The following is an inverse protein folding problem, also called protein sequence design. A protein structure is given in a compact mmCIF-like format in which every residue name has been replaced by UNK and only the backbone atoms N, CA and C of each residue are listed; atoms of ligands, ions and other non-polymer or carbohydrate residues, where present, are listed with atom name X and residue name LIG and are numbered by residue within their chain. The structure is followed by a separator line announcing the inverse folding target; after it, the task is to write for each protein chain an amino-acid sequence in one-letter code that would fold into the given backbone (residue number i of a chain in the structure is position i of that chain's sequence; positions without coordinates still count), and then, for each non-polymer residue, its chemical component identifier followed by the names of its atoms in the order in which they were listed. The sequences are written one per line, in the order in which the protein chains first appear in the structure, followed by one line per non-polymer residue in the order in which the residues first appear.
data_IF_192709702577
#
_entry.id   IF_192709702577
#
_cell.length_a   1.000
_cell.length_b   1.000
_cell.length_c   1.000
_cell.angle_alpha   90.00
_cell.angle_beta   90.00
_cell.angle_gamma   90.00
#
_symmetry.space_group_name_H-M   'P 1'
#
loop_
_entity.id
_entity.type
_entity.pdbx_description
1 polymer ?
#
# COMPACT_ATOMS: atom_id res chain seq x y z
N UNK A 1 -0.11 -1.87 5.91
CA UNK A 1 0.13 -1.16 6.68
C UNK A 1 1.81 -1.47 7.62
N UNK A 2 2.04 -2.50 8.27
CA UNK A 2 3.29 -2.80 8.54
C UNK A 2 4.72 -2.40 7.78
N UNK A 3 4.05 -2.50 6.19
CA UNK A 3 5.50 -1.77 5.29
C UNK A 3 5.57 0.07 5.49
N UNK A 4 4.45 0.80 5.71
CA UNK A 4 4.20 2.07 6.01
C UNK A 4 4.99 2.63 7.67
N UNK A 5 4.80 1.27 8.30
CA UNK A 5 5.75 1.65 9.82
C UNK A 5 7.39 1.52 9.64
N UNK A 6 7.25 0.55 8.99
CA UNK A 6 8.85 -0.12 8.33
C UNK A 6 9.59 1.44 7.73
N UNK A 7 8.71 2.16 6.60
CA UNK A 7 8.95 3.01 5.79
C UNK A 7 9.93 4.10 6.35
N UNK A 8 8.20 4.61 7.26
CA UNK A 8 8.56 5.89 8.27
C UNK A 8 9.98 5.53 9.32
N UNK A 9 10.32 4.15 9.55
CA UNK A 9 10.80 3.94 10.67
C UNK A 9 12.52 4.20 9.82
N UNK A 10 12.77 3.34 8.65
CA UNK A 10 13.87 3.67 7.80
C UNK A 10 14.10 4.57 7.53
N UNK A 11 12.99 6.00 7.25
CA UNK A 11 13.42 7.47 7.05
C UNK A 11 13.95 7.95 8.40
N UNK A 12 13.44 8.02 9.46
CA UNK A 12 13.92 8.51 10.74
C UNK A 12 15.37 8.02 10.92
N UNK A 13 15.83 7.35 11.51
CA UNK A 13 16.89 6.00 11.61
C UNK A 13 17.28 5.41 10.30
N UNK A 14 18.07 5.82 9.16
CA UNK A 14 18.46 4.90 8.18
C UNK A 14 19.78 4.10 8.44
N UNK A 15 20.59 5.06 9.41
CA UNK A 15 22.12 4.13 10.14
C UNK A 15 21.33 2.97 11.04
N UNK A 16 20.44 2.53 11.59
CA UNK A 16 19.89 2.08 12.24
C UNK A 16 18.68 0.97 12.21
N UNK A 17 19.50 -0.22 11.97
CA UNK A 17 18.26 -1.03 11.39
C UNK A 17 17.46 -1.25 12.96
N UNK A 18 18.22 -1.75 13.50
CA UNK A 18 17.14 -1.47 14.92
C UNK A 18 16.49 -0.65 15.24
N UNK A 19 17.01 0.95 15.40
CA UNK A 19 16.40 2.03 15.82
C UNK A 19 15.23 1.93 14.55
N UNK A 20 15.11 1.69 13.11
CA UNK A 20 14.02 1.81 12.34
C UNK A 20 13.02 1.27 12.90
N UNK A 21 13.44 -0.07 13.24
CA UNK A 21 12.17 -1.25 12.95
C UNK A 21 11.40 -0.55 14.54
N UNK A 22 12.07 -0.30 15.32
CA UNK A 22 11.30 -0.22 16.66
C UNK A 22 10.42 1.45 16.85
N UNK A 23 11.53 2.30 15.80
CA UNK A 23 10.03 3.60 15.36
C UNK A 23 9.17 3.22 14.68
N UNK A 24 9.30 2.44 14.12
CA UNK A 24 8.16 2.09 13.50
C UNK A 24 7.19 1.08 14.26
N UNK A 25 7.24 0.42 15.01
CA UNK A 25 6.52 -0.20 15.94
C UNK A 25 6.22 1.00 17.21
N UNK A 26 6.68 1.99 17.66
CA UNK A 26 6.16 3.27 18.21
C UNK A 26 4.97 4.21 17.20
N UNK A 27 5.35 4.19 16.14
CA UNK A 27 4.09 4.72 14.99
C UNK A 27 3.11 3.74 14.95
N UNK A 28 3.13 2.70 15.20
CA UNK A 28 2.21 1.59 14.83
C UNK A 28 1.38 2.10 16.44
N UNK A 29 1.94 2.15 17.15
CA UNK A 29 1.15 2.10 18.72
C UNK A 29 0.52 3.70 19.27
N UNK A 30 1.19 4.25 18.64
CA UNK A 30 1.13 6.03 18.87
C UNK A 30 -0.22 6.23 17.99
N UNK A 31 -0.45 5.58 16.65
CA UNK A 31 -1.20 5.81 15.64
C UNK A 31 -2.48 5.19 16.03
N UNK A 32 -2.73 3.64 16.56
CA UNK A 32 -3.42 3.12 17.17
C UNK A 32 -3.63 3.53 18.19
N UNK A 33 -3.45 4.22 19.09
CA UNK A 33 -3.70 4.88 20.20
C UNK A 33 -4.28 6.27 19.61
N UNK A 34 -4.54 6.72 19.22
CA UNK A 34 -5.02 7.90 18.17
C UNK A 34 -6.43 7.67 17.70
N UNK A 35 -6.06 6.65 16.72
CA UNK A 35 -7.42 5.98 15.87
C UNK A 35 -8.69 5.17 16.88
N UNK A 36 -7.69 4.69 18.63
CA UNK A 36 -8.69 4.27 19.61
C UNK A 36 -9.45 5.69 20.00
N UNK A 37 -8.98 6.70 19.66
CA UNK A 37 -9.48 8.09 20.58
C UNK A 37 -10.64 8.40 19.48
N UNK A 38 -11.17 8.02 18.38
CA UNK A 38 -12.84 7.97 17.40
C UNK A 38 -11.67 8.97 16.65
N UNK A 39 -10.90 9.82 16.12
CA UNK A 39 -10.07 10.55 15.44
C UNK A 39 -10.11 9.42 14.10
N UNK A 40 -11.63 8.60 14.03
CA UNK A 40 -11.50 8.44 12.69
C UNK A 40 -12.13 9.37 11.31
N UNK A 41 -10.92 10.49 11.37
CA UNK A 41 -10.85 11.02 9.71
C UNK A 41 -11.88 11.57 8.80
N UNK A 42 -11.99 12.83 9.28
CA UNK A 42 -12.58 13.55 8.14
C UNK A 42 -11.75 13.99 7.12
N UNK A 43 -12.77 13.89 5.87
CA UNK A 43 -12.10 14.29 5.05
C UNK A 43 -10.82 15.52 4.42
N UNK A 44 -10.80 16.16 5.31
CA UNK A 44 -10.11 17.30 5.69
C UNK A 44 -8.64 16.70 6.39
N UNK A 45 -8.70 16.29 7.09
CA UNK A 45 -7.16 15.60 7.94
C UNK A 45 -6.64 14.70 6.68
N UNK A 46 -7.37 14.10 5.51
CA UNK A 46 -6.16 13.39 4.54
C UNK A 46 -5.82 14.12 3.95
N UNK A 47 -6.63 15.49 3.21
CA UNK A 47 -5.85 16.38 2.51
C UNK A 47 -4.89 17.39 3.36
N UNK A 48 -5.36 17.85 4.57
CA UNK A 48 -4.36 18.48 5.28
C UNK A 48 -3.01 17.58 5.46
N UNK A 49 -3.19 16.13 5.13
CA UNK A 49 -1.45 15.27 5.23
C UNK A 49 -1.37 15.50 3.77
N UNK A 50 -2.13 15.32 2.27
CA UNK A 50 -1.47 15.18 1.45
C UNK A 50 -1.20 16.34 0.42
N UNK A 51 -1.47 17.28 0.95
CA UNK A 51 -0.74 18.40 0.72
C UNK A 51 0.97 19.09 0.93
N UNK A 52 1.11 19.00 1.81
CA UNK A 52 2.90 18.64 2.29
C UNK A 52 3.48 17.81 2.16
N UNK A 53 2.82 16.46 1.81
CA UNK A 53 3.33 15.37 0.97
C UNK A 53 3.59 15.43 -0.48
N UNK A 54 2.72 16.06 -1.78
CA UNK A 54 3.27 16.85 -2.47
C UNK A 54 3.61 17.34 -2.77
N UNK A 55 3.92 18.76 -2.06
CA UNK A 55 4.72 20.04 -2.22
C UNK A 55 6.22 19.02 -1.84
N UNK A 56 6.63 18.62 -0.96
CA UNK A 56 7.57 17.47 -0.86
C UNK A 56 7.96 17.05 -2.14
N UNK A 57 7.30 16.07 -2.52
CA UNK A 57 7.48 15.69 -3.69
C UNK A 57 8.08 16.54 -4.93
N UNK A 58 7.09 17.63 -5.49
CA UNK A 58 7.11 18.50 -5.89
C UNK A 58 8.35 19.19 -5.93
N UNK A 59 8.86 19.45 -4.47
CA UNK A 59 10.71 19.91 -4.52
C UNK A 59 11.84 18.84 -5.11
N UNK A 60 11.44 17.61 -4.65
CA UNK A 60 12.17 16.71 -4.50
C UNK A 60 12.29 16.36 -6.37
N UNK A 61 11.63 16.79 -7.20
CA UNK A 61 11.23 16.66 -8.46
C UNK A 61 12.05 17.57 -9.14
N UNK A 62 11.43 18.75 -8.45
CA UNK A 62 12.75 19.74 -9.57
C UNK A 62 13.67 20.09 -8.91
N UNK A 63 14.41 20.18 -7.77
CA UNK A 63 15.51 19.91 -7.19
C UNK A 63 16.41 18.65 -8.21
N UNK A 64 16.29 17.58 -8.15
CA UNK A 64 16.47 16.77 -9.39
C UNK A 64 16.91 16.95 -10.85
N UNK A 65 15.46 17.64 -11.23
CA UNK A 65 15.19 17.50 -12.53
C UNK A 65 16.57 19.08 -12.82
N UNK A 66 16.23 20.24 -11.78
CA UNK A 66 17.19 21.28 -11.64
C UNK A 66 18.59 21.15 -11.85
N UNK A 67 19.08 20.40 -10.50
CA UNK A 67 20.20 20.34 -10.23
C UNK A 67 21.23 19.53 -10.11
N UNK A 68 20.32 18.23 -10.50
CA UNK A 68 20.80 16.55 -11.14
C UNK A 68 21.83 16.62 -12.15
N UNK A 69 23.05 16.23 -11.76
CA UNK A 69 24.02 16.10 -13.15
C UNK A 69 23.88 15.45 -14.21
N UNK A 70 23.55 15.86 -15.67
CA UNK A 70 23.11 14.98 -16.70
C UNK A 70 23.93 14.07 -16.66
N UNK A 71 24.84 13.94 -16.36
CA UNK A 71 25.84 12.91 -17.02
C UNK A 71 25.78 11.44 -15.98
N UNK A 72 25.47 11.65 -14.71
CA UNK A 72 24.93 10.59 -14.73
C UNK A 72 23.67 9.82 -15.25
N UNK A 73 24.18 9.18 -16.53
CA UNK A 73 23.19 8.72 -17.17
C UNK A 73 21.99 7.96 -16.69
N UNK A 74 20.70 8.13 -17.42
CA UNK A 74 19.75 7.09 -16.94
C UNK A 74 19.99 6.09 -18.05
N UNK A 75 21.22 5.91 -18.28
CA UNK A 75 21.63 4.73 -19.62
C UNK A 75 21.05 3.48 -18.52
N UNK A 76 20.00 2.90 -19.21
CA UNK A 76 19.14 1.65 -19.27
C UNK A 76 20.32 0.69 -20.00
N UNK A 77 21.33 0.29 -19.16
CA UNK A 77 22.00 -1.06 -19.80
C UNK A 77 21.57 -1.70 -20.55
N UNK A 78 21.54 -1.73 -22.01
CA UNK A 78 20.08 -3.06 -22.09
C UNK A 78 21.04 -4.73 -22.24
N UNK A 79 22.04 -4.92 -21.35
CA UNK A 79 22.29 -5.90 -21.39
C UNK A 79 21.76 -6.13 -19.51
N UNK A 80 21.67 -5.14 -18.89
CA UNK A 80 20.92 -5.15 -17.47
C UNK A 80 19.11 -5.30 -17.19
N UNK A 81 18.85 -5.04 -18.68
CA UNK A 81 16.95 -5.70 -18.94
C UNK A 81 16.92 -6.82 -18.57
N UNK A 82 16.68 -7.62 -17.99
CA UNK A 82 15.94 -8.60 -17.51
C UNK A 82 14.42 -8.38 -17.48
N UNK A 83 13.19 -9.35 -18.35
CA UNK A 83 12.15 -9.47 -18.11
C UNK A 83 12.02 -10.34 -16.65
N UNK A 84 12.47 -10.85 -16.38
CA UNK A 84 11.98 -11.71 -15.02
C UNK A 84 12.45 -10.05 -13.57
N UNK A 85 13.15 -9.37 -14.04
CA UNK A 85 13.80 -8.53 -13.59
C UNK A 85 12.47 -7.14 -13.72
N UNK A 86 11.98 -6.97 -14.64
CA UNK A 86 10.80 -6.08 -14.83
C UNK A 86 9.40 -6.60 -14.29
N UNK A 87 9.51 -7.95 -14.19
CA UNK A 87 8.05 -8.51 -13.64
C UNK A 87 8.29 -8.78 -11.83
N UNK A 88 9.80 -8.47 -12.07
CA UNK A 88 9.93 -8.69 -10.31
C UNK A 88 9.57 -6.96 -9.36
N UNK A 89 10.30 -6.12 -10.18
CA UNK A 89 9.67 -5.01 -9.91
C UNK A 89 8.15 -4.50 -9.83
N UNK A 90 7.81 -4.75 -10.99
CA UNK A 90 6.50 -4.45 -11.30
C UNK A 90 5.67 -4.89 -9.84
N UNK A 91 5.58 -6.47 -9.64
CA UNK A 91 4.76 -6.78 -8.42
C UNK A 91 5.13 -5.95 -7.06
N UNK A 92 6.65 -5.27 -6.74
CA UNK A 92 6.66 -4.79 -5.93
C UNK A 92 6.12 -3.28 -5.92
N UNK A 93 6.36 -2.56 -7.38
CA UNK A 93 5.44 -1.40 -7.43
C UNK A 93 4.15 -1.12 -7.98
N UNK A 94 3.47 -2.47 -7.49
CA UNK A 94 1.95 -2.69 -7.42
C UNK A 94 1.48 -2.30 -6.54
N UNK A 95 2.52 -2.05 -5.34
CA UNK A 95 1.86 -2.17 -4.04
C UNK A 95 1.23 -0.74 -3.79
N UNK A 96 2.32 0.61 -4.39
CA UNK A 96 2.21 2.02 -4.49
C UNK A 96 1.15 2.19 -5.24
N UNK A 97 -0.08 1.28 -6.19
CA UNK A 97 -0.95 1.79 -6.43
C UNK A 97 -1.51 1.20 -6.21
N UNK A 98 -1.78 0.13 -4.99
CA UNK A 98 -3.01 -1.06 -4.12
C UNK A 98 -3.50 0.84 -2.93
N UNK A 99 -4.74 0.52 -3.46
CA UNK A 99 -5.92 1.36 -2.67
C UNK A 99 -7.08 1.88 -3.07
N UNK A 100 -7.04 2.21 -5.02
CA UNK A 100 -8.27 2.25 -5.39
C UNK A 100 -9.46 1.74 -5.25
N UNK A 101 -9.27 0.09 -5.28
CA UNK A 101 -10.49 -0.53 -4.61
C UNK A 101 -11.50 -0.07 -3.61
N UNK A 102 -11.16 0.76 -2.84
CA UNK A 102 -12.19 1.54 -1.86
C UNK A 102 -12.89 2.13 -1.87
N UNK A 103 -12.51 3.23 -3.25
CA UNK A 103 -12.92 4.22 -4.13
C UNK A 103 -14.13 3.72 -4.66
N UNK A 104 -14.44 2.34 -5.10
CA UNK A 104 -15.50 1.55 -5.90
C UNK A 104 -16.06 1.04 -4.73
N UNK A 105 -15.39 0.39 -3.49
CA UNK A 105 -16.63 0.29 -2.41
C UNK A 105 -17.28 1.01 -1.43
N UNK A 106 -17.71 2.45 -2.01
CA UNK A 106 -18.15 3.43 -1.00
C UNK A 106 -18.97 4.05 -2.05
N UNK A 107 -19.37 3.47 -2.97
CA UNK A 107 -20.36 3.86 -4.19
C UNK A 107 -21.76 4.28 -4.12
N UNK A 108 -22.06 3.78 -2.68
CA UNK A 108 -23.01 4.26 -1.78
C UNK A 108 -23.51 5.68 -1.38
N UNK A 109 -22.11 6.21 -1.16
CA UNK A 109 -21.82 7.16 -0.42
C UNK A 109 -21.61 8.69 -1.81
N UNK A 110 -21.05 8.18 -2.94
CA UNK A 110 -20.89 8.72 -4.20
C UNK A 110 -21.91 8.94 -4.73
N UNK A 111 -22.07 10.51 -5.40
CA UNK A 111 -22.98 11.34 -6.18
C UNK A 111 -22.83 10.63 -7.56
N UNK A 112 -23.63 10.06 -8.32
CA UNK A 112 -23.00 9.61 -9.72
C UNK A 112 -22.17 8.35 -9.50
N UNK A 113 -22.03 7.48 -8.96
CA UNK A 113 -20.77 6.40 -9.00
C UNK A 113 -20.27 5.75 -10.12
N UNK A 114 -21.47 5.81 -11.46
CA UNK A 114 -21.32 5.29 -12.37
C UNK A 114 -20.23 5.99 -13.34
N UNK A 115 -20.63 7.18 -13.07
CA UNK A 115 -19.66 8.84 -13.52
C UNK A 115 -18.40 9.05 -12.60
N UNK A 116 -18.49 8.90 -11.58
CA UNK A 116 -17.78 9.12 -11.12
C UNK A 116 -16.83 8.94 -10.53
N UNK A 117 -16.63 7.32 -10.10
CA UNK A 117 -16.22 6.10 -9.35
C UNK A 117 -14.89 6.34 -10.97
N UNK A 118 -15.54 5.89 -12.08
CA UNK A 118 -14.20 5.77 -12.79
C UNK A 118 -13.17 7.08 -13.10
N UNK A 119 -14.15 7.88 -13.35
CA UNK A 119 -13.17 9.38 -13.69
C UNK A 119 -12.13 9.46 -12.51
N UNK A 120 -12.50 9.64 -11.22
CA UNK A 120 -11.47 9.60 -9.78
C UNK A 120 -10.88 8.32 -9.99
N UNK A 121 -10.84 7.43 -10.52
CA UNK A 121 -9.60 5.96 -10.26
C UNK A 121 -9.22 6.58 -11.23
N UNK A 122 -9.32 6.30 -12.69
CA UNK A 122 -8.62 6.78 -13.81
C UNK A 122 -7.56 8.11 -13.90
N UNK A 123 -8.32 8.89 -13.00
CA UNK A 123 -7.51 10.47 -13.13
C UNK A 123 -6.03 10.22 -11.85
N UNK A 124 -6.43 9.47 -10.62
CA UNK A 124 -5.58 9.34 -9.51
C UNK A 124 -4.53 8.52 -10.15
N UNK A 125 -4.81 7.37 -10.97
CA UNK A 125 -3.71 6.61 -11.30
C UNK A 125 -2.96 6.91 -12.26
N UNK A 126 -3.93 8.02 -13.68
CA UNK A 126 -2.64 8.26 -14.12
C UNK A 126 -2.14 9.66 -13.48
N UNK A 127 -2.46 10.55 -12.40
CA UNK A 127 -1.66 11.68 -11.84
C UNK A 127 -0.18 10.87 -11.33
N UNK A 128 -0.61 9.42 -10.87
CA UNK A 128 0.43 9.22 -9.54
C UNK A 128 1.45 8.19 -10.62
N UNK A 129 1.16 7.53 -12.15
CA UNK A 129 2.03 6.98 -12.73
C UNK A 129 2.59 8.40 -13.51
N UNK A 130 2.27 9.59 -13.76
CA UNK A 130 3.23 10.94 -14.01
C UNK A 130 4.49 10.62 -12.79
N UNK A 131 3.71 11.67 -11.84
CA UNK A 131 4.18 11.89 -10.55
C UNK A 131 5.49 10.40 -10.77
N UNK A 132 4.97 9.21 -10.15
CA UNK A 132 5.86 8.20 -9.96
C UNK A 132 7.22 8.48 -10.86
N UNK A 133 7.19 8.30 -12.22
CA UNK A 133 7.23 8.72 -13.39
C UNK A 133 9.05 10.15 -12.90
N UNK A 134 8.23 11.16 -12.84
CA UNK A 134 9.28 12.38 -12.74
C UNK A 134 10.34 12.15 -11.44
N UNK A 135 9.17 11.67 -10.26
CA UNK A 135 9.94 11.84 -9.65
C UNK A 135 11.05 10.90 -9.34
N UNK A 136 11.18 9.77 -10.04
CA UNK A 136 12.09 8.53 -10.25
C UNK A 136 13.12 8.70 -11.27
N UNK A 137 12.59 9.69 -12.64
CA UNK A 137 13.80 10.41 -12.99
C UNK A 137 14.59 11.50 -12.65
N UNK A 138 13.86 12.05 -11.78
CA UNK A 138 14.84 13.04 -11.25
C UNK A 138 15.73 12.31 -10.31
N UNK A 139 15.49 11.32 -9.34
CA UNK A 139 16.42 10.65 -8.61
C UNK A 139 17.33 9.88 -9.61
N UNK A 140 17.21 9.20 -10.64
CA UNK A 140 18.57 8.90 -11.67
C UNK A 140 19.07 10.10 -11.87
N UNK A 141 18.68 11.42 -12.28
CA UNK A 141 19.64 12.45 -11.89
C UNK A 141 20.50 13.12 -11.42
N UNK A 142 19.90 12.65 -9.98
CA UNK A 142 21.02 13.52 -8.83
C UNK A 142 21.46 12.16 -8.26
N UNK A 143 21.03 10.82 -8.45
CA UNK A 143 22.03 9.75 -7.19
C UNK A 143 22.68 9.15 -8.58
N UNK A 144 22.27 8.95 -9.99
CA UNK A 144 22.55 7.53 -10.76
C UNK A 144 21.76 6.19 -10.24
N UNK A 145 21.61 5.33 -11.68
CA UNK A 145 21.10 4.20 -11.50
C UNK A 145 21.50 3.38 -10.13
N UNK A 146 23.00 3.44 -9.98
CA UNK A 146 23.58 2.78 -8.72
C UNK A 146 23.61 2.82 -7.53
N UNK A 147 23.08 4.80 -7.60
CA UNK A 147 23.27 5.13 -6.07
C UNK A 147 21.60 5.25 -5.76
N UNK A 148 20.85 4.92 -6.76
CA UNK A 148 19.57 4.99 -6.55
C UNK A 148 19.29 3.42 -5.85
N UNK A 149 19.99 2.80 -6.64
CA UNK A 149 19.51 1.09 -5.74
C UNK A 149 19.97 0.98 -4.94
N UNK A 150 21.53 1.61 -4.13
CA UNK A 150 22.09 1.21 -2.58
C UNK A 150 21.25 2.27 -1.73
N UNK A 151 20.36 3.44 -2.19
CA UNK A 151 19.98 4.24 -1.03
C UNK A 151 18.81 3.42 -0.37
N UNK A 152 18.82 3.33 0.84
CA UNK A 152 17.83 2.90 1.60
C UNK A 152 16.78 3.80 1.90
N UNK A 153 17.11 5.52 2.08
CA UNK A 153 16.13 6.52 1.77
C UNK A 153 15.96 7.22 0.18
N UNK A 154 15.76 6.76 -1.03
CA UNK A 154 16.33 7.50 -2.04
C UNK A 154 15.97 8.86 -2.84
N UNK A 155 14.77 9.26 -1.76
CA UNK A 155 14.29 10.52 -1.61
C UNK A 155 14.94 11.38 -0.63
N UNK A 156 15.54 11.15 0.23
CA UNK A 156 16.32 11.62 1.54
C UNK A 156 17.93 12.00 0.15
N UNK A 157 18.45 11.01 0.44
CA UNK A 157 19.48 10.71 -0.80
C UNK A 157 19.95 11.63 -1.64
N UNK A 158 18.38 11.79 -2.40
CA UNK A 158 18.15 12.79 -3.52
C UNK A 158 18.55 13.87 -3.17
N UNK A 159 17.47 14.68 -2.46
CA UNK A 159 17.65 16.08 -2.03
C UNK A 159 18.98 16.36 -1.01
N UNK A 160 19.45 15.25 -0.63
CA UNK A 160 20.85 15.92 0.37
C UNK A 160 21.79 15.72 -1.12
N UNK A 161 21.73 15.24 -2.02
CA UNK A 161 22.81 15.17 -3.04
C UNK A 161 22.64 16.73 -4.28
N UNK A 162 21.45 17.06 -3.86
CA UNK A 162 20.87 18.27 -5.20
C UNK A 162 21.03 19.63 -4.23
N UNK A 163 20.09 19.62 -3.05
CA UNK A 163 20.17 20.77 -2.15
C UNK A 163 21.68 21.27 -1.02
N UNK A 164 22.38 20.25 -0.90
CA UNK A 164 22.66 19.58 0.16
C UNK A 164 22.73 18.58 1.47
N UNK A 165 23.41 18.74 2.29
CA UNK A 165 23.25 17.61 3.30
C UNK A 165 22.07 18.21 4.39
N UNK A 166 21.77 19.19 4.24
CA UNK A 166 20.50 19.83 5.22
C UNK A 166 19.51 19.64 4.97
N UNK A 167 18.80 19.54 4.00
CA UNK A 167 17.23 19.42 2.81
C UNK A 167 17.04 17.52 3.32
N UNK A 168 17.77 16.33 3.86
CA UNK A 168 16.89 15.50 3.98
C UNK A 168 16.05 15.46 4.91
N UNK A 169 15.73 15.85 5.89
CA UNK A 169 14.68 16.18 6.82
C UNK A 169 13.62 16.06 6.14
N UNK A 170 13.29 17.30 4.91
CA UNK A 170 12.09 17.59 3.98
C UNK A 170 11.60 16.14 3.97
N UNK A 171 12.50 15.07 3.66
CA UNK A 171 12.42 13.97 2.90
C UNK A 171 11.73 12.89 4.23
N UNK A 172 12.56 13.42 5.41
CA UNK A 172 11.67 12.42 6.61
C UNK A 172 10.33 13.13 6.98
N UNK A 173 10.20 14.20 6.85
CA UNK A 173 8.69 14.61 7.28
C UNK A 173 7.73 14.13 6.45
N UNK A 174 8.05 14.03 4.55
CA UNK A 174 7.06 14.02 3.68
C UNK A 174 6.85 12.41 4.28
N UNK A 175 7.71 11.29 4.61
CA UNK A 175 7.88 10.15 4.74
C UNK A 175 6.67 9.66 5.64
N UNK A 176 6.85 10.55 7.00
CA UNK A 176 6.33 10.27 8.08
C UNK A 176 4.82 10.62 8.19
N UNK A 177 4.75 11.70 7.40
CA UNK A 177 3.48 12.14 7.08
C UNK A 177 2.57 11.24 6.52
N UNK A 178 2.74 10.89 5.43
CA UNK A 178 2.44 9.96 4.05
C UNK A 178 1.88 8.32 4.81
N UNK A 179 3.28 8.02 5.72
CA UNK A 179 3.03 7.06 6.44
C UNK A 179 2.05 6.55 7.15
N UNK A 180 2.16 8.02 8.32
CA UNK A 180 1.04 8.16 9.35
C UNK A 180 -0.50 8.47 8.49
N UNK A 181 -0.48 9.29 7.30
CA UNK A 181 -1.34 9.03 6.28
C UNK A 181 -2.05 7.92 5.52
N UNK A 182 -1.07 6.64 5.54
CA UNK A 182 -1.69 5.59 4.97
C UNK A 182 -1.96 4.80 6.12
N UNK A 183 -1.66 4.75 7.17
CA UNK A 183 -1.68 3.68 8.19
C UNK A 183 -3.15 3.88 8.77
N UNK A 184 -3.37 5.47 9.57
CA UNK A 184 -4.87 5.86 10.14
C UNK A 184 -5.59 5.09 9.15
N UNK A 185 -5.87 5.40 7.82
CA UNK A 185 -6.40 5.11 6.47
C UNK A 185 -7.02 3.52 6.69
N UNK A 186 -5.52 2.55 6.62
CA UNK A 186 -5.95 1.24 6.40
C UNK A 186 -6.55 0.41 7.73
N UNK A 187 -5.74 1.35 9.00
CA UNK A 187 -6.39 0.62 9.99
C UNK A 187 -8.11 0.73 10.35
N UNK A 188 -8.08 2.01 10.01
CA UNK A 188 -9.85 2.59 10.08
C UNK A 188 -10.52 1.66 8.82
N UNK A 189 -9.84 1.15 7.67
CA UNK A 189 -10.94 0.49 6.63
C UNK A 189 -10.99 -1.25 7.12
N UNK A 190 -9.68 -1.96 7.95
CA UNK A 190 -9.42 -3.05 8.59
C UNK A 190 -10.07 -3.63 9.34
N UNK A 191 -9.86 -2.43 10.70
CA UNK A 191 -10.91 -3.00 11.66
C UNK A 191 -12.48 -2.48 10.96
N UNK A 192 -13.07 -2.18 10.17
CA UNK A 192 -14.53 -2.10 10.21
C UNK A 192 -14.86 -3.50 9.30
N UNK A 193 -13.88 -3.67 8.11
CA UNK A 193 -14.11 -4.96 7.77
C UNK A 193 -14.34 -5.83 8.55
N UNK A 194 -13.59 -5.84 9.57
CA UNK A 194 -13.09 -7.32 10.52
C UNK A 194 -14.74 -7.22 11.63
N UNK A 195 -15.11 -6.02 11.51
CA UNK A 195 -16.29 -5.80 12.50
C UNK A 195 -17.55 -6.73 12.18
N UNK A 196 -17.42 -6.48 10.17
CA UNK A 196 -18.71 -6.99 9.65
C UNK A 196 -18.53 -8.39 9.44
N UNK A 197 -17.47 -8.77 9.38
CA UNK A 197 -16.81 -10.17 9.06
C UNK A 197 -17.28 -10.86 10.70
N UNK A 198 -16.80 -10.43 12.01
CA UNK A 198 -17.12 -11.18 13.21
C UNK A 198 -18.54 -11.00 13.08
N UNK A 199 -19.12 -10.40 12.61
CA UNK A 199 -20.85 -9.98 13.10
C UNK A 199 -21.64 -11.13 12.34
N UNK A 200 -21.18 -11.86 11.00
CA UNK A 200 -21.55 -12.79 10.22
C UNK A 200 -21.14 -13.82 10.24
N UNK A 201 -20.12 -14.16 11.58
CA UNK A 201 -19.38 -15.32 12.42
C UNK A 201 -18.40 -15.92 11.41
N UNK A 202 -17.98 -14.61 10.29
CA UNK A 202 -16.87 -15.07 9.85
C UNK A 202 -15.34 -14.90 10.75
N UNK A 203 -15.31 -14.33 11.65
CA UNK A 203 -14.11 -13.85 12.63
C UNK A 203 -14.62 -14.40 14.01
N UNK A 204 -13.91 -14.74 15.03
CA UNK A 204 -14.09 -14.37 16.30
C UNK A 204 -14.83 -13.63 16.81
N UNK A 205 -16.17 -13.64 17.81
CA UNK A 205 -17.12 -12.85 17.60
C UNK A 205 -16.40 -11.81 19.02
N UNK A 206 -15.24 -11.93 19.64
CA UNK A 206 -14.71 -10.97 20.36
C UNK A 206 -14.19 -9.63 19.76
N UNK A 207 -14.17 -9.88 17.97
CA UNK A 207 -13.97 -9.06 17.41
C UNK A 207 -14.89 -7.98 16.98
N UNK A 208 -16.44 -8.31 17.11
CA UNK A 208 -17.46 -7.14 17.26
C UNK A 208 -17.36 -6.66 18.45
N UNK A 209 -16.62 -6.26 19.40
CA UNK A 209 -16.98 -5.66 20.61
C UNK A 209 -16.30 -3.91 19.99
N UNK A 210 -17.27 -3.39 20.53
CA UNK A 210 -17.59 -2.03 20.10
C UNK A 210 -16.88 -1.05 21.53
N UNK A 211 -16.37 0.08 20.94
CA UNK A 211 -16.28 0.98 22.57
C UNK A 211 -17.40 1.75 22.80
N UNK A 212 -18.08 1.59 23.93
CA UNK A 212 -19.28 2.46 24.13
C UNK A 212 -19.30 4.38 24.08
N UNK A 213 -17.73 4.92 24.34
CA UNK A 213 -17.90 6.09 24.47
C UNK A 213 -17.24 6.61 22.75
N UNK A 214 -16.25 5.90 21.62
CA UNK A 214 -15.96 6.39 20.55
C UNK A 214 -16.71 5.54 19.50
N UNK A 215 -17.77 4.48 19.80
CA UNK A 215 -18.43 3.50 18.45
C UNK A 215 -17.07 2.69 17.70
N UNK A 216 -15.80 2.97 18.27
CA UNK A 216 -14.88 2.12 17.36
C UNK A 216 -14.92 0.52 17.79
N UNK A 217 -14.25 -0.13 16.74
CA UNK A 217 -13.85 -1.62 16.93
C UNK A 217 -12.86 -1.67 17.62
N UNK A 218 -12.43 -1.56 18.97
CA UNK A 218 -11.44 -1.16 19.69
C UNK A 218 -10.61 -2.08 19.91
N UNK A 219 -11.30 -3.96 19.47
CA UNK A 219 -10.70 -5.06 19.88
C UNK A 219 -9.85 -5.27 18.21
N UNK A 220 -10.64 -5.20 17.67
CA UNK A 220 -10.71 -5.37 16.42
C UNK A 220 -9.16 -4.32 15.77
N UNK A 221 -9.03 -3.37 16.48
CA UNK A 221 -7.92 -2.31 15.87
C UNK A 221 -6.91 -2.99 16.58
N UNK A 222 -6.99 -3.32 18.04
CA UNK A 222 -5.60 -3.91 18.81
C UNK A 222 -5.04 -5.00 18.01
N UNK A 223 -6.10 -6.15 17.69
CA UNK A 223 -5.57 -7.20 17.55
C UNK A 223 -4.69 -6.80 15.95
N UNK A 224 -5.58 -5.65 14.89
CA UNK A 224 -4.37 -5.89 13.92
C UNK A 224 -2.94 -4.71 13.95
N UNK A 225 -2.98 -4.18 15.34
CA UNK A 225 -2.00 -3.12 15.52
C UNK A 225 -0.82 -4.33 16.56
N UNK A 226 -0.82 -5.44 16.96
CA UNK A 226 -0.20 -6.54 17.09
C UNK A 226 -0.14 -7.26 16.47
N UNK A 227 -1.04 -7.93 14.90
CA UNK A 227 -0.16 -8.66 13.88
C UNK A 227 0.74 -7.73 13.04
N UNK A 228 0.44 -6.13 12.74
CA UNK A 228 1.04 -5.52 12.12
C UNK A 228 2.55 -5.26 12.53
N UNK A 229 2.58 -4.67 14.47
CA UNK A 229 3.83 -5.22 15.44
C UNK A 229 4.65 -5.96 14.82
N UNK A 230 3.97 -7.40 14.79
CA UNK A 230 4.96 -8.89 14.71
C UNK A 230 5.69 -8.68 13.34
N UNK A 231 4.44 -8.04 12.47
CA UNK A 231 5.21 -8.27 10.70
C UNK A 231 6.61 -7.38 10.86
N UNK A 232 6.46 -5.65 11.20
CA UNK A 232 7.62 -5.25 11.48
C UNK A 232 8.75 -5.83 12.75
N UNK A 233 8.79 -6.61 13.18
CA UNK A 233 9.86 -6.90 14.26
C UNK A 233 10.34 -8.25 13.42
N UNK A 234 9.44 -9.16 12.35
CA UNK A 234 9.78 -10.51 12.09
C UNK A 234 10.78 -10.61 10.88
N UNK A 235 10.02 -9.51 9.86
CA UNK A 235 10.40 -9.27 8.20
C UNK A 235 9.95 -8.28 7.82
N UNK A 236 11.60 -8.09 6.52
CA UNK A 236 11.79 -7.35 6.07
C UNK A 236 10.62 -6.00 4.70
N UNK A 237 10.96 -5.06 4.72
CA UNK A 237 9.89 -4.22 3.75
C UNK A 237 9.46 -4.58 2.90
N UNK A 238 10.39 -5.45 2.04
CA UNK A 238 10.18 -5.75 0.52
C UNK A 238 9.21 -7.20 0.86
N UNK A 239 9.51 -8.04 1.80
CA UNK A 239 8.79 -9.40 1.66
C UNK A 239 7.59 -8.76 2.80
N UNK A 240 7.31 -7.96 3.08
CA UNK A 240 5.84 -7.28 3.65
C UNK A 240 4.97 -6.99 2.28
N UNK A 241 5.91 -6.26 1.83
CA UNK A 241 5.24 -5.65 0.49
C UNK A 241 4.71 -6.30 -0.54
N UNK A 242 5.71 -7.51 -1.00
CA UNK A 242 5.18 -8.85 -1.78
C UNK A 242 4.15 -9.36 -1.40
N UNK A 243 4.37 -10.20 0.45
CA UNK A 243 3.02 -10.37 0.74
C UNK A 243 1.61 -9.91 0.17
N UNK A 244 1.71 -8.68 0.34
CA UNK A 244 0.38 -7.64 0.43
C UNK A 244 -0.02 -7.44 -1.07
N UNK A 245 1.21 -7.52 -2.01
CA UNK A 245 1.09 -7.36 -3.36
C UNK A 245 0.12 -8.57 -4.05
N UNK A 246 0.89 -9.76 -3.38
CA UNK A 246 0.32 -11.79 -3.94
C UNK A 246 -1.16 -11.09 -3.69
N UNK A 247 -1.47 -10.87 -2.40
CA UNK A 247 -2.97 -10.99 -2.01
C UNK A 247 -4.09 -10.24 -2.58
N UNK A 248 -3.86 -8.99 -2.81
CA UNK A 248 -4.66 -8.05 -3.68
C UNK A 248 -4.35 -8.49 -5.21
N UNK A 249 -3.12 -8.98 -5.93
CA UNK A 249 -3.41 -9.44 -7.40
C UNK A 249 -4.19 -10.73 -7.27
N UNK A 250 -3.98 -11.76 -6.35
CA UNK A 250 -5.27 -12.84 -6.08
C UNK A 250 -6.74 -11.84 -6.14
N UNK A 251 -6.58 -11.02 -5.34
CA UNK A 251 -8.23 -10.98 -5.39
C UNK A 251 -8.67 -9.86 -6.65
N UNK A 252 -7.74 -9.41 -7.13
CA UNK A 252 -8.09 -8.72 -8.46
C UNK A 252 -8.16 -9.91 -9.88
N UNK A 253 -7.16 -10.65 -9.83
CA UNK A 253 -7.95 -11.84 -10.56
C UNK A 253 -8.84 -12.92 -10.54
N UNK A 254 -9.18 -12.79 -9.18
CA UNK A 254 -10.35 -13.01 -9.08
C UNK A 254 -11.75 -12.11 -9.46
N UNK A 255 -11.71 -10.77 -9.40
CA UNK A 255 -12.08 -9.72 -9.58
C UNK A 255 -12.40 -9.76 -11.07
N UNK A 256 -11.70 -9.96 -11.86
CA UNK A 256 -11.54 -9.99 -13.32
C UNK A 256 -12.30 -11.14 -13.88
N UNK A 257 -11.80 -12.47 -13.30
CA UNK A 257 -12.64 -13.74 -13.79
C UNK A 257 -14.36 -13.54 -13.38
N UNK A 258 -14.52 -12.83 -12.26
CA UNK A 258 -15.85 -12.80 -11.69
C UNK A 258 -16.40 -11.74 -12.80
N UNK A 259 -15.85 -10.95 -13.44
CA UNK A 259 -16.28 -9.90 -14.29
C UNK A 259 -16.71 -10.45 -16.06
N UNK A 260 -16.00 -11.56 -15.80
CA UNK A 260 -16.23 -12.52 -17.48
C UNK A 260 -17.85 -13.52 -17.17
N UNK A 261 -18.65 -13.67 -15.65
CA UNK A 261 -19.32 -14.01 -15.78
C UNK A 261 -20.50 -12.87 -16.16
N UNK A 262 -20.57 -11.47 -15.86
CA UNK A 262 -21.24 -10.21 -15.88
C UNK A 262 -21.84 -10.32 -17.15
N UNK A 263 -23.31 -10.17 -17.34
CA UNK A 263 -24.15 -9.80 -18.74
C UNK A 263 -23.71 -8.08 -18.92
N UNK A 264 -24.13 -7.89 -20.51
CA UNK A 264 -23.60 -6.45 -21.04
C UNK A 264 -24.38 -5.77 -19.64
N UNK A 265 -25.82 -5.97 -19.92
CA UNK A 265 -26.48 -5.74 -18.98
C UNK A 265 -26.47 -4.44 -17.87
N UNK A 266 -25.44 -5.35 -17.27
CA UNK A 266 -25.28 -5.31 -15.22
C UNK A 266 -23.67 -4.66 -15.37
N UNK A 267 -23.23 -4.19 -16.91
CA UNK A 267 -21.71 -3.95 -16.66
C UNK A 267 -22.27 -1.92 -16.78
N UNK A 268 -21.42 -1.69 -15.99
CA UNK A 268 -22.16 -0.04 -15.62
C UNK A 268 -20.80 0.96 -16.87
N UNK A 269 -19.55 -0.13 -16.89
CA UNK A 269 -18.92 0.70 -18.04
C UNK A 269 -18.69 -0.53 -18.88
N UNK A 270 -18.79 -0.75 -20.47
CA UNK A 270 -18.41 -1.37 -21.19
C UNK A 270 -17.36 -1.32 -21.60
N UNK A 271 -16.51 -2.42 -20.58
CA UNK A 271 -15.35 -3.41 -20.60
C UNK A 271 -15.27 -4.14 -21.55
N UNK A 272 -14.64 -4.42 -22.52
CA UNK A 272 -14.18 -5.62 -23.84
C UNK A 272 -13.75 -6.70 -22.83
N UNK A 273 -14.25 -8.13 -23.18
CA UNK A 273 -14.09 -9.26 -22.03
C UNK A 273 -12.59 -9.03 -22.08
N UNK A 274 -11.54 -9.29 -23.34
CA UNK A 274 -10.57 -9.26 -23.74
C UNK A 274 -9.65 -8.60 -22.35
N UNK A 275 -9.96 -7.49 -22.32
CA UNK A 275 -9.55 -6.77 -21.24
C UNK A 275 -9.45 -7.52 -19.82
N UNK A 276 -10.66 -8.03 -19.07
CA UNK A 276 -11.06 -8.24 -18.49
C UNK A 276 -9.70 -9.74 -18.74
N UNK A 277 -9.85 -10.95 -19.08
CA UNK A 277 -8.82 -11.74 -19.86
C UNK A 277 -6.97 -11.16 -19.28
N UNK A 278 -7.10 -10.63 -20.01
CA UNK A 278 -5.24 -9.57 -19.83
C UNK A 278 -5.15 -9.20 -18.21
N UNK A 279 -6.17 -8.68 -18.11
CA UNK A 279 -5.98 -8.21 -16.46
C UNK A 279 -5.83 -9.47 -15.30
N UNK A 280 -6.53 -10.88 -15.65
CA UNK A 280 -6.43 -11.93 -14.86
C UNK A 280 -4.90 -12.67 -15.39
N UNK A 281 -4.64 -12.63 -16.50
CA UNK A 281 -3.31 -13.14 -16.64
C UNK A 281 -2.13 -12.08 -16.36
N UNK A 282 -2.50 -10.95 -16.36
CA UNK A 282 -1.56 -9.98 -15.60
C UNK A 282 -1.16 -10.38 -14.20
N UNK A 283 -2.51 -10.33 -13.89
CA UNK A 283 -2.24 -10.47 -11.99
C UNK A 283 -1.56 -11.57 -11.96
N UNK A 284 -1.81 -12.42 -12.14
CA UNK A 284 -1.37 -13.89 -12.22
C UNK A 284 0.35 -14.38 -12.46
N UNK A 285 0.44 -13.46 -13.76
CA UNK A 285 2.05 -13.59 -14.15
C UNK A 285 2.67 -12.76 -13.12
N UNK A 286 1.98 -11.58 -12.52
CA UNK A 286 3.34 -10.90 -12.05
C UNK A 286 3.08 -11.45 -10.39
N UNK A 287 2.01 -11.72 -10.20
CA UNK A 287 1.69 -12.94 -8.56
C UNK A 287 2.78 -13.71 -8.49
N UNK A 288 3.09 -14.41 -9.46
CA UNK A 288 4.18 -15.81 -9.39
C UNK A 288 5.77 -15.13 -9.15
N UNK A 289 5.65 -14.23 -10.16
CA UNK A 289 6.90 -13.67 -10.54
C UNK A 289 7.71 -12.31 -9.18
N UNK A 290 6.76 -12.41 -7.80
CA UNK A 290 7.05 -12.27 -6.64
C UNK A 290 7.87 -12.85 -5.47
N UNK A 291 8.59 -12.29 -4.61
CA UNK A 291 9.64 -13.38 -4.10
C UNK A 291 8.95 -14.53 -3.39
N UNK A 292 9.62 -15.69 -3.52
CA UNK A 292 8.75 -17.45 -2.77
C UNK A 292 8.65 -17.25 -1.56
N UNK A 293 9.34 -16.32 -0.85
CA UNK A 293 9.17 -16.17 0.65
C UNK A 293 7.58 -15.89 1.05
N UNK A 294 7.45 -14.48 0.64
CA UNK A 294 5.89 -13.43 0.16
C UNK A 294 4.62 -14.33 -0.48
N UNK A 295 5.11 -14.51 -1.78
CA UNK A 295 4.06 -15.98 -2.03
C UNK A 295 3.51 -16.90 -1.39
N UNK A 296 4.66 -17.73 -0.34
CA UNK A 296 4.53 -18.74 0.54
C UNK A 296 3.88 -18.09 1.91
N UNK A 297 4.16 -17.06 2.03
CA UNK A 297 3.93 -16.83 3.79
C UNK A 297 2.29 -16.03 2.88
N UNK A 298 1.78 -15.62 1.73
CA UNK A 298 0.21 -15.77 1.45
C UNK A 298 -0.59 -16.86 1.10
N UNK A 299 0.30 -17.65 0.33
CA UNK A 299 -0.24 -18.99 0.39
C UNK A 299 -0.58 -19.44 1.70
N UNK A 300 0.27 -19.40 2.76
CA UNK A 300 -0.22 -20.13 3.87
C UNK A 300 -1.43 -19.55 4.47
N UNK A 301 -1.61 -18.12 4.50
CA UNK A 301 -2.21 -17.58 5.17
C UNK A 301 -4.01 -17.48 4.78
N UNK A 302 -3.93 -17.96 3.15
CA UNK A 302 -5.24 -18.38 2.24
C UNK A 302 -5.93 -19.58 3.22
N UNK A 303 -4.35 -20.73 2.79
CA UNK A 303 -4.91 -22.04 3.46
C UNK A 303 -5.81 -22.03 4.94
N UNK A 304 -4.76 -21.13 5.49
CA UNK A 304 -5.43 -21.06 7.19
C UNK A 304 -6.91 -20.23 7.01
N UNK A 305 -6.59 -19.00 6.44
CA UNK A 305 -8.24 -19.07 6.34
C UNK A 305 -9.05 -19.44 5.99
N UNK A 306 -9.07 -20.62 4.46
CA UNK A 306 -9.99 -21.29 4.09
C UNK A 306 -10.43 -22.80 4.97
N UNK A 307 -8.75 -22.99 5.60
CA UNK A 307 -9.58 -24.21 6.82
C UNK A 307 -9.95 -23.58 7.66
N UNK A 308 -9.82 -22.73 8.62
CA UNK A 308 -10.68 -21.63 9.37
C UNK A 308 -12.25 -21.14 9.08
N UNK A 309 -12.62 -20.89 7.59
CA UNK A 309 -13.54 -21.33 7.49
C UNK A 309 -14.62 -22.28 7.41
N UNK A 310 -13.70 -23.12 6.96
CA UNK A 310 -14.26 -24.85 6.60
C UNK A 310 -15.06 -25.52 8.01
N UNK A 311 -13.90 -25.41 8.90
CA UNK A 311 -13.71 -25.38 10.34
C UNK A 311 -14.76 -25.01 11.01
N UNK A 312 -15.39 -23.65 11.10
CA UNK A 312 -16.68 -22.76 11.49
C UNK A 312 -17.79 -23.23 11.13
N UNK A 313 -17.66 -23.74 9.65
CA UNK A 313 -18.69 -24.25 9.31
C UNK A 313 -18.99 -25.69 8.90
N UNK A 314 -18.44 -26.57 9.68
CA UNK A 314 -18.34 -27.86 9.76
C UNK A 314 -19.18 -27.95 11.67
N UNK A 315 -18.87 -26.70 12.28
CA UNK A 315 -18.79 -26.68 13.63
C UNK A 315 -20.53 -25.60 13.54
N UNK A 316 -21.29 -25.52 12.70
CA UNK A 316 -22.49 -24.35 12.71
C UNK A 316 -23.53 -25.06 11.66
N UNK A 317 -24.92 -25.29 12.56
CA UNK A 317 -25.35 -24.83 13.57
C UNK A 317 -25.27 -26.66 14.44
N UNK A 318 -25.32 -26.48 15.39
CA UNK A 318 -25.22 -27.02 16.82
C UNK A 318 -25.90 -26.55 17.63
N UNK A 319 -27.15 -26.38 17.79
CA UNK A 319 -27.54 -25.56 19.02
C UNK A 319 -27.87 -24.36 19.08
#
# INVERSE_FOLDING_TARGET
MAAMATTAGLYLFPDSPLGARLAGVVAVVVLTGVALRGITRTAQATVAILAPVLLILAVAIVAGLALGEPGRSPGVDPAAVDLAGILGAAGVLFFAFAGYARVATMGEEVVDPERTIPRAVLGALGFIVVLYGLLTWALVRALGSHGLAAAGAPVRAGLEATLGSGWGWLAVLGAVLASAGAMLNLLAGISRTALAMAREGDLPGRLATVGERTGTPWVGQVAVAVVVILLVLATDVLTIVGFSSFGVLVYYAVANLSALTLRPEQRAVRVPRAANVLGLVLCLVIAFTLPAASVGAMVGVFLIGVGGRWFLQTRGPGR
#
